data_IF_153454388621
#
_entry.id   IF_153454388621
#
_cell.length_a   1.000
_cell.length_b   1.000
_cell.length_c   1.000
_cell.angle_alpha   90.00
_cell.angle_beta   90.00
_cell.angle_gamma   90.00
#
_symmetry.space_group_name_H-M   'P 1'
#
loop_
_entity.id
_entity.type
_entity.pdbx_description
1 polymer ?
#
# COMPACT_ATOMS: atom_id res chain seq x y z
N UNK A 1 18.38 7.76 -13.56
CA UNK A 1 18.53 6.82 -13.20
C UNK A 1 19.77 6.12 -13.28
N UNK A 2 20.58 5.77 -12.13
CA UNK A 2 21.16 4.43 -12.45
C UNK A 2 20.98 3.18 -13.14
N UNK A 3 21.41 3.00 -14.12
CA UNK A 3 21.25 1.55 -14.74
C UNK A 3 21.24 -0.05 -13.65
N UNK A 4 21.51 -0.02 -12.49
CA UNK A 4 21.68 -1.22 -11.63
C UNK A 4 20.28 -0.65 -10.14
N UNK A 5 19.58 0.53 -10.32
CA UNK A 5 18.87 0.67 -9.24
C UNK A 5 17.57 0.08 -9.89
N UNK A 6 16.53 -0.69 -9.54
CA UNK A 6 14.98 -1.30 -9.57
C UNK A 6 14.04 0.13 -8.94
N UNK A 7 14.51 0.47 -7.84
CA UNK A 7 13.83 1.46 -7.28
C UNK A 7 14.05 3.07 -7.40
N UNK A 8 13.01 3.96 -7.57
CA UNK A 8 12.75 5.00 -7.79
C UNK A 8 12.64 5.83 -6.35
N UNK A 9 12.38 7.47 -6.12
CA UNK A 9 11.75 7.88 -5.13
C UNK A 9 10.31 7.34 -5.13
N UNK A 10 9.25 6.99 -6.07
CA UNK A 10 8.23 6.88 -6.14
C UNK A 10 8.71 5.35 -4.72
N UNK A 11 8.99 4.34 -5.17
CA UNK A 11 9.48 3.08 -4.43
C UNK A 11 9.85 3.95 -2.98
N UNK A 12 10.75 4.67 -2.39
CA UNK A 12 10.86 5.08 -1.35
C UNK A 12 9.80 5.81 -0.60
N UNK A 13 8.95 6.17 -1.46
CA UNK A 13 7.89 7.20 -1.09
C UNK A 13 6.65 6.29 -0.71
N UNK A 14 6.52 5.11 -1.10
CA UNK A 14 5.97 3.81 -0.76
C UNK A 14 6.09 3.40 0.51
N UNK A 15 7.17 3.23 0.44
CA UNK A 15 7.80 1.84 1.61
C UNK A 15 7.65 3.05 3.04
N UNK A 16 7.42 4.27 2.84
CA UNK A 16 7.85 5.56 3.95
C UNK A 16 6.16 5.58 4.60
N UNK A 17 5.43 5.52 3.64
CA UNK A 17 3.77 5.32 3.56
C UNK A 17 3.46 4.07 4.68
N UNK A 18 4.02 2.61 3.86
CA UNK A 18 3.51 1.76 4.00
C UNK A 18 4.02 1.38 5.63
N UNK A 19 5.51 2.00 6.00
CA UNK A 19 5.69 1.66 7.59
C UNK A 19 5.60 3.00 8.57
N UNK A 20 4.92 3.95 7.99
CA UNK A 20 4.22 5.20 8.99
C UNK A 20 3.38 4.37 9.12
N UNK A 21 1.91 3.95 8.39
CA UNK A 21 0.96 3.00 8.87
C UNK A 21 1.22 2.26 10.11
N UNK A 22 2.23 1.19 9.96
CA UNK A 22 3.01 0.63 10.77
C UNK A 22 3.60 1.06 12.26
N UNK A 23 3.57 2.48 12.27
CA UNK A 23 4.41 3.29 13.19
C UNK A 23 5.99 2.87 13.47
N UNK A 24 6.28 2.52 12.04
CA UNK A 24 7.83 2.60 12.09
C UNK A 24 8.60 3.82 11.32
N UNK A 25 9.37 4.87 11.93
CA UNK A 25 9.85 5.65 11.50
C UNK A 25 10.39 5.79 10.56
N UNK A 26 10.77 6.48 9.31
CA UNK A 26 12.19 5.63 7.78
C UNK A 26 12.67 7.50 7.51
N UNK A 27 14.06 6.66 7.31
CA UNK A 27 14.86 8.35 6.85
C UNK A 27 15.04 8.05 5.72
N UNK A 28 15.09 8.85 4.92
CA UNK A 28 15.33 8.90 3.27
C UNK A 28 16.74 10.01 3.61
N UNK A 29 17.72 9.96 3.36
CA UNK A 29 18.76 10.50 2.91
C UNK A 29 19.43 9.92 1.94
N UNK A 30 20.81 10.94 1.32
CA UNK A 30 21.72 10.34 0.46
C UNK A 30 22.66 9.22 0.87
N UNK A 31 22.83 8.61 0.22
CA UNK A 31 23.25 7.47 0.44
C UNK A 31 25.17 7.28 -0.09
N UNK A 32 25.51 8.81 -0.82
CA UNK A 32 26.90 9.04 -0.65
C UNK A 32 27.24 10.20 0.35
N UNK A 33 26.36 10.68 1.54
CA UNK A 33 26.83 11.19 2.75
C UNK A 33 27.72 10.52 3.46
N UNK A 34 28.50 10.67 4.07
CA UNK A 34 29.78 9.86 4.71
C UNK A 34 29.21 10.20 6.39
N UNK A 35 28.74 8.54 7.10
CA UNK A 35 28.42 7.92 7.95
C UNK A 35 27.14 8.33 7.66
N UNK A 36 25.99 8.07 6.75
CA UNK A 36 25.11 8.79 6.64
C UNK A 36 23.76 7.61 7.54
N UNK A 37 24.18 6.24 8.16
CA UNK A 37 23.47 5.47 8.81
C UNK A 37 23.80 6.11 10.25
N UNK A 38 25.02 6.17 10.81
CA UNK A 38 25.75 6.59 12.08
C UNK A 38 24.73 7.58 12.70
N UNK A 39 24.67 8.68 11.60
CA UNK A 39 24.34 10.39 11.96
C UNK A 39 22.65 10.30 11.47
N UNK A 40 21.90 9.32 11.01
CA UNK A 40 20.87 9.00 10.90
C UNK A 40 19.95 8.96 12.33
N UNK A 41 21.11 7.88 12.61
CA UNK A 41 20.64 6.83 14.08
C UNK A 41 20.80 8.04 14.76
N UNK A 42 21.95 9.07 14.69
CA UNK A 42 21.85 10.19 15.80
C UNK A 42 20.85 11.34 15.96
N UNK A 43 20.23 10.64 14.83
CA UNK A 43 18.74 12.37 14.96
C UNK A 43 19.45 13.44 13.96
N UNK A 44 20.62 13.28 13.16
CA UNK A 44 21.18 14.72 12.57
C UNK A 44 20.36 14.93 11.00
N UNK A 45 19.99 16.01 10.66
CA UNK A 45 19.29 16.51 9.89
C UNK A 45 19.63 16.26 8.49
N UNK A 46 20.20 14.75 8.30
CA UNK A 46 20.87 14.28 6.66
C UNK A 46 19.91 14.76 6.04
N UNK A 47 18.46 13.70 5.73
CA UNK A 47 17.82 13.72 5.38
C UNK A 47 16.22 14.19 5.31
N UNK A 48 15.16 13.23 4.88
CA UNK A 48 14.01 13.20 5.36
C UNK A 48 13.47 12.42 6.29
N UNK A 49 12.91 12.86 7.41
CA UNK A 49 12.44 11.43 8.53
C UNK A 49 11.11 11.93 8.10
N UNK A 50 10.21 10.41 8.14
CA UNK A 50 9.16 10.37 7.94
C UNK A 50 8.39 9.91 9.30
N UNK A 51 7.92 10.25 10.18
CA UNK A 51 7.32 9.61 11.47
C UNK A 51 6.11 8.99 10.88
N UNK A 52 6.20 7.62 12.11
CA UNK A 52 4.88 6.86 12.16
C UNK A 52 3.84 7.29 12.29
N UNK A 53 2.88 6.89 12.42
CA UNK A 53 1.43 6.88 12.78
C UNK A 53 1.47 7.02 14.32
N UNK A 54 0.83 8.15 15.27
CA UNK A 54 1.14 7.92 16.49
C UNK A 54 0.37 7.37 17.34
N UNK A 55 -0.85 6.44 16.58
CA UNK A 55 -1.15 5.44 16.85
C UNK A 55 -1.26 4.01 15.76
N UNK A 56 -0.29 3.11 15.95
CA UNK A 56 -0.19 2.06 14.78
C UNK A 56 -1.60 1.37 14.57
N UNK A 57 -2.07 1.27 13.18
CA UNK A 57 -2.92 -0.03 13.25
C UNK A 57 -2.76 -0.94 13.70
N UNK A 58 -2.59 -2.12 14.21
CA UNK A 58 -2.16 -3.65 14.21
C UNK A 58 -2.04 -3.76 12.47
N UNK A 59 -1.15 -3.80 12.71
CA UNK A 59 -0.70 -4.22 10.74
C UNK A 59 0.48 -5.64 11.44
N UNK A 60 -0.49 -6.46 11.12
CA UNK A 60 0.30 -8.18 11.80
C UNK A 60 1.10 -7.46 10.24
N UNK A 61 2.06 -8.74 10.68
CA UNK A 61 3.58 -9.27 9.78
C UNK A 61 2.91 -9.57 8.32
N UNK A 62 1.66 -10.45 8.21
CA UNK A 62 0.90 -10.85 6.99
C UNK A 62 0.96 -9.75 5.96
N UNK A 63 0.01 -8.29 6.94
CA UNK A 63 -0.30 -7.02 6.54
C UNK A 63 1.10 -6.26 6.02
N UNK A 64 2.04 -6.46 6.85
CA UNK A 64 2.91 -5.64 6.37
C UNK A 64 3.66 -6.59 4.96
N UNK A 65 3.69 -7.76 5.05
CA UNK A 65 4.26 -8.37 3.93
C UNK A 65 3.54 -8.25 2.65
N UNK A 66 2.01 -7.50 2.70
CA UNK A 66 1.09 -7.00 1.48
C UNK A 66 1.66 -6.05 0.81
N UNK A 67 1.77 -5.53 1.81
CA UNK A 67 2.26 -3.84 2.01
C UNK A 67 3.29 -3.62 1.12
N UNK A 68 4.18 -4.36 1.38
CA UNK A 68 5.46 -4.23 0.83
C UNK A 68 5.79 -5.34 -0.04
N UNK A 69 5.13 -6.08 -0.71
CA UNK A 69 5.62 -6.95 -1.67
C UNK A 69 5.61 -6.43 -3.05
N UNK A 70 6.72 -6.84 -3.53
CA UNK A 70 7.19 -5.97 -5.03
C UNK A 70 6.42 -6.24 -5.85
N UNK A 71 5.06 -7.51 -6.24
CA UNK A 71 4.51 -7.89 -7.70
C UNK A 71 3.59 -7.58 -7.10
N UNK A 72 3.09 -6.17 -7.51
CA UNK A 72 1.39 -5.73 -7.60
C UNK A 72 1.15 -6.60 -9.07
N UNK A 73 0.06 -7.43 -9.12
CA UNK A 73 -1.00 -7.86 -10.44
C UNK A 73 -1.91 -6.89 -10.88
N UNK A 74 -2.42 -5.69 -10.24
CA UNK A 74 -3.74 -5.12 -10.85
C UNK A 74 -3.89 -3.80 -9.59
N UNK A 75 -4.90 -3.52 -10.10
CA UNK A 75 -5.63 -2.57 -9.33
C UNK A 75 -6.77 -2.23 -9.68
N UNK A 76 -7.99 -1.94 -8.19
CA UNK A 76 -8.90 -1.88 -7.75
C UNK A 76 -9.54 -0.57 -7.56
N UNK A 77 -9.97 0.26 -8.91
CA UNK A 77 -10.87 1.79 -8.55
C UNK A 77 -11.73 1.65 -8.07
N UNK A 78 -12.15 2.21 -7.00
CA UNK A 78 -12.76 1.93 -6.23
C UNK A 78 -14.16 3.82 -5.88
N UNK A 79 -14.97 3.33 -5.79
CA UNK A 79 -16.06 4.59 -5.44
C UNK A 79 -15.76 5.03 -4.21
N UNK A 80 -16.29 6.61 -4.23
CA UNK A 80 -15.75 7.19 -2.58
C UNK A 80 -16.82 6.69 -1.57
N UNK A 81 -17.94 5.59 -1.55
CA UNK A 81 -18.74 5.42 -0.87
C UNK A 81 -17.80 3.63 -0.18
N UNK A 82 -17.18 3.04 -1.19
CA UNK A 82 -16.37 1.93 -0.96
C UNK A 82 -15.33 2.64 0.02
N UNK A 83 -14.90 3.84 -0.59
CA UNK A 83 -13.28 4.29 -0.15
C UNK A 83 -13.37 4.77 1.29
N UNK A 84 -14.77 5.54 2.19
CA UNK A 84 -14.70 5.39 2.96
C UNK A 84 -15.47 4.31 3.95
N UNK A 85 -16.34 3.57 3.24
CA UNK A 85 -16.60 2.06 3.90
C UNK A 85 -15.13 1.64 4.64
N UNK A 86 -14.30 1.40 3.76
CA UNK A 86 -12.67 0.80 4.12
C UNK A 86 -11.85 1.41 5.00
N UNK A 87 -11.73 2.90 4.78
CA UNK A 87 -10.82 3.87 5.95
C UNK A 87 -11.29 4.14 6.98
N UNK A 88 -12.79 4.64 6.76
CA UNK A 88 -13.64 5.00 8.43
C UNK A 88 -13.95 4.19 8.66
N UNK A 89 -14.16 2.95 8.40
CA UNK A 89 -15.29 1.55 8.38
C UNK A 89 -14.66 0.02 8.84
N UNK A 90 -13.30 0.44 8.59
CA UNK A 90 -12.74 -0.65 8.91
C UNK A 90 -13.38 -2.04 7.98
N UNK A 91 -13.95 -2.09 7.22
CA UNK A 91 -14.88 -2.87 6.37
C UNK A 91 -13.76 -3.87 5.07
N UNK A 92 -13.99 -4.94 4.78
CA UNK A 92 -14.20 -5.24 3.42
C UNK A 92 -14.73 -4.58 2.50
N UNK A 93 -13.34 -4.74 1.67
CA UNK A 93 -13.65 -4.14 0.34
C UNK A 93 -14.87 -4.98 -0.79
N UNK A 94 -16.14 -4.72 -0.95
CA UNK A 94 -17.33 -5.63 -1.69
C UNK A 94 -16.74 -5.13 -3.38
N UNK A 95 -16.93 -5.92 -3.82
CA UNK A 95 -16.94 -5.91 -5.47
C UNK A 95 -17.86 -4.88 -5.91
N UNK A 96 -19.13 -4.98 -5.12
CA UNK A 96 -19.87 -3.54 -6.29
C UNK A 96 -19.21 -2.31 -5.70
N UNK A 97 -18.11 -1.85 -4.86
CA UNK A 97 -17.90 -0.85 -4.89
C UNK A 97 -16.10 -0.52 -6.05
N UNK A 98 -16.51 -1.60 -7.00
CA UNK A 98 -15.06 -1.24 -7.15
C UNK A 98 -15.84 -1.01 -9.09
N UNK A 99 -15.01 0.18 -9.09
CA UNK A 99 -15.69 0.77 -10.91
C UNK A 99 -15.22 0.22 -11.89
N UNK A 100 -13.55 0.18 -11.71
CA UNK A 100 -12.61 -0.34 -12.91
C UNK A 100 -11.72 -1.30 -12.14
N UNK A 101 -11.36 -1.91 -12.51
CA UNK A 101 -10.09 -3.73 -12.71
C UNK A 101 -8.57 -3.29 -13.68
N UNK A 102 -7.96 -3.03 -13.32
CA UNK A 102 -6.76 -3.01 -14.24
C UNK A 102 -5.75 -4.07 -13.88
N UNK A 103 -5.16 -4.73 -14.49
CA UNK A 103 -4.34 -6.17 -14.83
C UNK A 103 -5.35 -6.91 -14.68
N UNK A 104 -5.03 -8.28 -14.72
CA UNK A 104 -5.10 -9.57 -14.75
C UNK A 104 -4.27 -10.55 -13.32
N UNK A 105 -5.22 -10.72 -12.44
CA UNK A 105 -4.58 -11.57 -11.65
C UNK A 105 -5.87 -12.60 -11.28
N UNK A 106 -5.21 -13.33 -10.41
CA UNK A 106 -6.16 -14.49 -9.72
C UNK A 106 -6.50 -14.14 -7.79
N UNK A 107 -7.26 -15.02 -7.22
CA UNK A 107 -6.59 -15.16 -5.96
C UNK A 107 -5.78 -15.25 -5.48
N UNK A 108 -5.50 -14.44 -4.16
CA UNK A 108 -4.50 -14.07 -3.36
C UNK A 108 -3.23 -13.39 -4.20
N UNK A 109 -3.40 -12.79 -5.44
CA UNK A 109 -2.61 -11.90 -5.98
C UNK A 109 -2.52 -10.39 -5.07
N UNK A 110 -1.44 -9.70 -5.26
CA UNK A 110 -1.46 -8.66 -4.32
C UNK A 110 -1.99 -7.33 -5.42
N UNK A 111 -2.73 -6.83 -5.40
CA UNK A 111 -3.99 -5.69 -6.03
C UNK A 111 -3.58 -4.43 -5.52
N UNK A 112 -3.55 -3.77 -5.92
CA UNK A 112 -3.21 -1.55 -5.36
C UNK A 112 -5.08 -1.44 -5.47
N UNK A 113 -5.73 -0.72 -4.02
CA UNK A 113 -6.75 -0.04 -3.96
C UNK A 113 -6.87 2.00 -4.58
N UNK A 114 -7.42 2.01 -5.56
CA UNK A 114 -6.87 3.60 -6.16
C UNK A 114 -8.43 4.22 -5.61
N UNK A 115 -8.93 5.27 -5.38
CA UNK A 115 -9.81 5.93 -5.12
C UNK A 115 -10.35 7.06 -6.67
N UNK A 116 -10.80 7.24 -6.35
CA UNK A 116 -11.35 8.83 -7.54
C UNK A 116 -10.80 9.36 -8.04
N UNK A 117 -9.49 10.02 -7.04
CA UNK A 117 -8.74 10.88 -7.46
C UNK A 117 -7.53 10.21 -8.10
N UNK A 118 -7.57 8.92 -8.18
CA UNK A 118 -6.21 8.36 -8.80
C UNK A 118 -5.53 8.37 -7.76
N UNK A 119 -5.29 8.50 -6.49
CA UNK A 119 -4.27 7.78 -5.29
C UNK A 119 -4.52 6.51 -4.89
N UNK A 120 -3.43 5.52 -4.50
CA UNK A 120 -3.61 4.49 -4.25
C UNK A 120 -3.80 4.72 -2.71
N UNK A 121 -4.81 4.80 -2.03
CA UNK A 121 -5.53 4.08 -0.81
C UNK A 121 -5.36 3.46 -0.29
N UNK A 122 -4.79 2.07 -0.50
CA UNK A 122 -4.38 1.07 -0.20
C UNK A 122 -4.09 -0.40 -0.77
N UNK A 123 -3.49 -1.65 -0.40
CA UNK A 123 -3.80 -2.37 -0.80
C UNK A 123 -3.74 -3.96 -0.65
N UNK A 124 -3.90 -4.77 -1.26
CA UNK A 124 -4.55 -6.37 -0.37
C UNK A 124 -4.55 -6.85 -1.06
N UNK A 125 -4.87 -8.53 -0.77
CA UNK A 125 -5.08 -9.52 -1.42
C UNK A 125 -6.20 -9.91 -2.02
N UNK A 126 -6.56 -10.19 -3.41
CA UNK A 126 -7.61 -10.29 -4.25
C UNK A 126 -8.14 -11.47 -4.00
N UNK A 127 -9.50 -11.60 -3.21
CA UNK A 127 -10.44 -12.44 -3.33
C UNK A 127 -10.75 -13.61 -4.30
N UNK A 128 -11.06 -13.34 -5.25
CA UNK A 128 -11.29 -13.68 -6.42
C UNK A 128 -10.13 -13.53 -7.76
N UNK A 129 -10.10 -13.85 -9.68
CA UNK A 129 -10.21 -13.58 -10.47
C UNK A 129 -10.41 -12.14 -10.41
N UNK A 130 -9.22 -11.02 -11.05
CA UNK A 130 -10.26 -10.25 -11.54
C UNK A 130 -11.37 -10.89 -12.96
N UNK A 131 -11.64 -11.96 -14.03
CA UNK A 131 -12.12 -12.35 -14.55
C UNK A 131 -13.41 -12.49 -13.66
N UNK A 132 -13.42 -13.05 -12.43
CA UNK A 132 -14.62 -12.98 -11.68
C UNK A 132 -15.32 -12.05 -10.98
N UNK A 133 -14.52 -10.96 -10.96
CA UNK A 133 -14.94 -9.94 -10.41
C UNK A 133 -15.72 -8.64 -11.63
N UNK A 134 -15.37 -8.89 -12.90
CA UNK A 134 -15.82 -8.88 -14.15
C UNK A 134 -17.11 -9.38 -14.62
N UNK A 135 -17.10 -10.27 -14.25
CA UNK A 135 -18.78 -11.23 -14.36
C UNK A 135 -19.36 -10.76 -13.74
N UNK A 136 -19.30 -10.31 -12.52
CA UNK A 136 -20.05 -9.98 -11.54
C UNK A 136 -20.39 -10.97 -10.48
N UNK A 137 -19.73 -12.24 -10.51
CA UNK A 137 -20.22 -13.68 -9.49
C UNK A 137 -19.21 -13.22 -8.22
N UNK A 138 -18.27 -12.13 -8.08
CA UNK A 138 -17.90 -12.02 -6.63
C UNK A 138 -18.30 -10.81 -5.52
N UNK A 139 -18.37 -11.24 -4.45
CA UNK A 139 -19.28 -10.44 -3.79
C UNK A 139 -18.38 -9.64 -2.85
N UNK A 140 -17.14 -10.07 -2.48
CA UNK A 140 -16.17 -9.53 -1.18
C UNK A 140 -14.52 -9.57 -2.76
N UNK A 141 -14.34 -8.12 -2.70
CA UNK A 141 -13.21 -8.09 -3.52
C UNK A 141 -11.89 -8.35 -2.96
N UNK A 142 -11.64 -8.02 -1.91
CA UNK A 142 -10.62 -7.64 -0.52
C UNK A 142 -10.89 -7.95 0.59
N UNK A 143 -10.90 -8.75 1.81
CA UNK A 143 -11.31 -9.00 2.71
C UNK A 143 -10.39 -8.07 4.06
N UNK A 144 -11.17 -7.11 4.69
CA UNK A 144 -10.43 -6.43 5.58
C UNK A 144 -9.17 -7.10 6.48
N UNK A 145 -9.05 -8.00 6.89
CA UNK A 145 -7.33 -8.43 7.62
C UNK A 145 -6.54 -9.05 6.66
N UNK A 146 -7.07 -8.51 5.12
CA UNK A 146 -5.79 -8.69 4.13
C UNK A 146 -5.71 -7.65 3.26
N UNK A 147 -6.35 -6.34 3.36
CA UNK A 147 -6.13 -5.05 3.38
C UNK A 147 -5.58 -4.22 4.03
N UNK A 148 -4.54 -3.17 3.46
CA UNK A 148 -3.79 -2.44 4.68
C UNK A 148 -4.16 -1.08 3.94
N UNK A 149 -4.57 -0.11 4.55
CA UNK A 149 -4.47 1.30 4.31
C UNK A 149 -3.13 2.37 4.49
N UNK A 150 -3.09 2.76 3.04
CA UNK A 150 -1.64 3.79 3.18
C UNK A 150 -2.76 5.28 3.57
N UNK A 151 -2.71 6.28 4.59
CA UNK A 151 -2.72 7.20 4.89
C UNK A 151 -1.88 8.23 4.67
#
# INVERSE_FOLDING_TARGET
GSAVGSGGMVTKLTSARVLGAAGIPLVICSGRAEDAVVRSLAEEPIGTLFTGAEVPHEITPRKLWIALGDSVKGALHVDAGAAHAIIDGGNSLLAVGVKRIEGDFEAEDVVDVIDDDGFVIGRGLARCSSESMRSGEADVAIHRDELILFE
#
